data_IF_028658216702
#
_entry.id   IF_028658216702
#
_cell.length_a   1.000
_cell.length_b   1.000
_cell.length_c   1.000
_cell.angle_alpha   90.00
_cell.angle_beta   90.00
_cell.angle_gamma   90.00
#
_symmetry.space_group_name_H-M   'P 1'
#
loop_
_entity.id
_entity.type
_entity.pdbx_description
1 polymer ?
#
# COMPACT_ATOMS: atom_id res chain seq x y z
N UNK A 1 1.33 -7.43 -24.85
CA UNK A 1 2.70 -7.75 -23.86
C UNK A 1 2.44 -6.24 -22.82
N UNK A 2 2.24 -6.56 -21.97
CA UNK A 2 2.06 -5.09 -21.33
C UNK A 2 2.99 -4.28 -20.69
N UNK A 3 3.66 -3.43 -20.88
CA UNK A 3 4.65 -3.33 -20.86
C UNK A 3 5.38 -2.65 -19.40
N UNK A 4 6.25 -2.87 -18.57
CA UNK A 4 6.67 -2.65 -17.19
C UNK A 4 6.74 -1.24 -17.22
N UNK A 5 6.08 -1.18 -15.92
CA UNK A 5 6.23 0.97 -15.72
C UNK A 5 6.86 1.27 -14.47
N UNK A 6 7.24 2.20 -14.29
CA UNK A 6 8.21 3.07 -13.44
C UNK A 6 7.47 4.22 -13.41
N UNK A 7 6.19 4.33 -11.80
CA UNK A 7 5.99 5.26 -11.87
C UNK A 7 7.03 6.85 -10.99
N UNK A 8 7.17 7.53 -11.04
CA UNK A 8 8.04 8.90 -10.44
C UNK A 8 7.32 9.66 -10.34
N UNK A 9 7.65 10.03 -8.74
CA UNK A 9 7.13 10.70 -8.15
C UNK A 9 8.13 12.36 -7.90
N UNK A 10 7.91 13.14 -8.22
CA UNK A 10 9.16 13.95 -8.05
C UNK A 10 9.03 14.72 -6.64
N UNK A 11 10.13 15.80 -5.88
CA UNK A 11 10.10 16.42 -5.08
C UNK A 11 8.71 17.71 -5.80
N UNK A 12 8.09 18.06 -4.69
CA UNK A 12 7.55 19.19 -4.80
C UNK A 12 7.71 20.55 -5.32
N UNK A 13 7.54 20.84 -6.45
CA UNK A 13 7.92 22.10 -7.55
C UNK A 13 9.60 21.44 -7.86
N UNK A 14 9.78 20.46 -7.84
CA UNK A 14 10.76 20.19 -8.72
C UNK A 14 11.02 20.53 -10.08
N UNK A 15 12.60 21.18 -10.36
CA UNK A 15 13.35 21.70 -11.63
C UNK A 15 13.73 20.70 -12.58
N UNK A 16 13.94 19.40 -11.93
CA UNK A 16 14.32 18.06 -12.68
C UNK A 16 13.35 16.99 -12.79
N UNK A 17 12.07 17.47 -12.61
CA UNK A 17 11.41 16.06 -12.88
C UNK A 17 11.42 15.62 -14.42
N UNK A 18 11.07 16.77 -15.32
CA UNK A 18 11.43 16.42 -16.71
C UNK A 18 12.74 15.81 -17.13
N UNK A 19 13.94 15.99 -16.56
CA UNK A 19 15.39 15.45 -16.95
C UNK A 19 15.21 13.78 -16.49
N UNK A 20 14.69 13.57 -15.13
CA UNK A 20 14.27 12.48 -14.63
C UNK A 20 13.72 11.66 -15.36
N UNK A 21 12.38 12.21 -15.97
CA UNK A 21 11.77 11.36 -16.54
C UNK A 21 12.30 10.71 -17.56
N UNK A 22 12.88 11.83 -18.41
CA UNK A 22 13.93 11.14 -19.83
C UNK A 22 14.95 10.68 -19.60
N UNK A 23 16.03 10.72 -18.17
CA UNK A 23 17.02 9.66 -18.18
C UNK A 23 16.35 8.29 -17.85
N UNK A 24 14.88 8.37 -16.94
CA UNK A 24 14.45 7.08 -16.89
C UNK A 24 14.21 6.16 -18.09
N UNK A 25 14.19 6.69 -19.01
CA UNK A 25 13.13 6.48 -20.19
C UNK A 25 14.64 6.00 -20.66
N UNK A 26 15.64 6.78 -20.94
CA UNK A 26 17.06 5.95 -21.72
C UNK A 26 17.27 5.17 -20.97
N UNK A 27 17.02 4.81 -20.00
CA UNK A 27 17.75 3.94 -19.01
C UNK A 27 16.65 2.55 -19.31
N UNK A 28 15.22 2.59 -18.98
CA UNK A 28 14.54 2.02 -19.48
C UNK A 28 13.61 2.06 -21.00
N UNK A 29 14.25 1.87 -21.77
CA UNK A 29 13.70 2.23 -23.43
C UNK A 29 12.20 1.54 -23.35
N UNK A 30 12.69 0.16 -22.91
CA UNK A 30 10.93 -1.05 -22.98
C UNK A 30 10.23 -0.82 -22.03
N UNK A 31 10.38 -0.06 -21.11
CA UNK A 31 9.58 0.45 -20.15
C UNK A 31 8.29 1.86 -20.06
N UNK A 32 7.45 1.69 -19.54
CA UNK A 32 6.57 3.19 -20.05
C UNK A 32 7.25 3.74 -18.06
N UNK A 33 7.67 5.18 -18.07
CA UNK A 33 8.00 5.85 -17.11
C UNK A 33 6.90 6.73 -17.33
N UNK A 34 6.08 6.95 -15.98
CA UNK A 34 4.97 8.21 -16.04
C UNK A 34 5.32 8.94 -14.95
N UNK A 35 5.23 10.27 -14.66
CA UNK A 35 5.37 11.16 -14.19
C UNK A 35 4.23 11.57 -13.27
N UNK A 36 3.77 11.63 -12.20
CA UNK A 36 2.48 12.22 -11.54
C UNK A 36 3.36 13.56 -11.00
N UNK A 37 2.91 14.38 -11.11
CA UNK A 37 3.32 15.56 -10.17
C UNK A 37 2.98 15.51 -8.74
N UNK A 38 3.20 16.32 -7.60
CA UNK A 38 2.26 16.56 -6.89
C UNK A 38 2.40 18.29 -5.96
N UNK A 39 0.99 18.28 -5.52
CA UNK A 39 0.84 19.40 -4.69
C UNK A 39 0.46 19.37 -3.31
N UNK A 40 1.62 19.44 -2.40
CA UNK A 40 1.14 19.48 -1.04
C UNK A 40 0.04 20.53 -0.38
N UNK A 41 -0.05 21.41 -1.32
CA UNK A 41 -1.21 22.35 -0.80
C UNK A 41 -2.85 21.66 -0.98
N UNK A 42 -2.80 20.68 -2.13
CA UNK A 42 -3.82 19.81 -2.91
C UNK A 42 -3.50 18.55 -2.90
N UNK A 43 -3.43 18.15 -1.21
CA UNK A 43 -3.15 16.78 -1.18
C UNK A 43 -3.97 15.82 -1.27
N UNK A 44 -5.45 15.82 -1.46
CA UNK A 44 -6.22 14.76 -2.00
C UNK A 44 -6.54 14.76 -2.75
N UNK A 45 -6.55 16.05 -4.13
CA UNK A 45 -5.99 15.92 -5.45
C UNK A 45 -4.75 15.35 -6.01
N UNK A 46 -3.69 15.34 -5.20
CA UNK A 46 -2.60 14.96 -5.51
C UNK A 46 -2.93 13.30 -5.25
N UNK A 47 -3.23 12.75 -4.05
CA UNK A 47 -3.52 11.35 -3.78
C UNK A 47 -4.49 10.83 -4.93
N UNK A 48 -5.56 11.29 -5.39
CA UNK A 48 -6.70 10.54 -6.33
C UNK A 48 -6.11 10.42 -7.87
N UNK A 49 -4.81 11.65 -7.94
CA UNK A 49 -4.07 11.57 -9.02
C UNK A 49 -2.98 10.07 -9.27
N UNK A 50 -2.32 10.11 -7.93
CA UNK A 50 -1.44 8.71 -7.85
C UNK A 50 -2.26 7.65 -8.04
N UNK A 51 -3.63 7.50 -7.31
CA UNK A 51 -4.67 5.93 -7.17
C UNK A 51 -4.76 6.09 -8.61
N UNK A 52 -5.18 6.70 -9.68
CA UNK A 52 -5.02 6.78 -10.67
C UNK A 52 -4.22 5.95 -11.59
N UNK A 53 -2.92 7.03 -11.15
CA UNK A 53 -1.61 6.33 -12.04
C UNK A 53 -1.04 4.67 -11.54
N UNK A 54 -1.91 4.52 -10.29
CA UNK A 54 -1.29 3.20 -9.58
C UNK A 54 -2.57 1.91 -10.64
N UNK A 55 -4.04 2.35 -10.70
CA UNK A 55 -4.73 1.76 -11.26
C UNK A 55 -4.73 1.71 -12.70
N UNK A 56 -4.37 2.81 -13.07
CA UNK A 56 -4.44 2.67 -15.04
C UNK A 56 -2.90 1.97 -15.16
N UNK A 57 -1.55 1.90 -14.75
CA UNK A 57 -0.61 1.83 -15.08
C UNK A 57 -0.40 0.83 -14.41
N UNK A 58 -0.79 0.19 -13.40
CA UNK A 58 -0.19 -0.89 -12.42
C UNK A 58 1.21 -1.16 -12.55
N UNK A 59 1.79 0.18 -11.77
CA UNK A 59 3.43 0.32 -11.63
C UNK A 59 4.42 -0.74 -10.85
N UNK A 60 5.79 -1.32 -11.67
CA UNK A 60 6.18 -2.36 -11.74
C UNK A 60 7.08 -1.55 -9.71
N UNK A 61 7.35 -0.55 -9.90
CA UNK A 61 8.50 0.50 -9.15
C UNK A 61 7.71 2.02 -9.02
N UNK A 62 7.64 2.19 -7.78
CA UNK A 62 7.48 3.59 -7.73
C UNK A 62 8.88 4.31 -6.80
N UNK A 63 9.17 5.07 -8.25
CA UNK A 63 10.56 5.86 -7.46
C UNK A 63 10.07 7.59 -7.06
N UNK A 64 10.41 7.71 -5.78
CA UNK A 64 10.45 8.91 -5.54
C UNK A 64 11.62 9.92 -5.41
N UNK A 65 11.39 11.16 -4.99
CA UNK A 65 12.42 12.53 -4.47
C UNK A 65 11.75 12.99 -3.56
N UNK A 66 12.73 14.04 -2.39
CA UNK A 66 12.11 14.47 -1.20
C UNK A 66 10.58 14.53 -0.79
N UNK A 67 9.82 15.24 -1.07
CA UNK A 67 8.20 14.94 -0.40
C UNK A 67 7.34 13.90 -1.32
N UNK A 68 8.17 13.36 -2.36
CA UNK A 68 7.37 12.42 -2.94
C UNK A 68 7.23 11.23 -2.85
N UNK A 69 8.56 10.77 -1.35
CA UNK A 69 7.99 9.65 -0.77
C UNK A 69 7.12 9.60 0.61
N UNK A 70 6.31 10.77 0.87
CA UNK A 70 5.30 10.94 1.85
C UNK A 70 4.65 10.56 1.23
N UNK A 71 4.25 10.53 0.00
CA UNK A 71 2.93 10.27 -0.73
C UNK A 71 2.97 9.30 -1.01
N UNK A 72 4.03 8.54 -1.49
CA UNK A 72 4.33 6.48 -1.97
C UNK A 72 4.56 5.88 -0.83
N UNK A 73 4.16 6.46 0.83
CA UNK A 73 4.49 5.74 1.33
C UNK A 73 2.88 4.87 2.09
N UNK A 74 2.07 5.64 1.66
CA UNK A 74 0.55 5.30 1.65
C UNK A 74 0.71 3.92 0.73
N UNK A 75 1.20 3.91 -0.03
CA UNK A 75 1.35 2.20 -0.99
C UNK A 75 2.11 1.75 -0.62
N UNK A 76 2.37 1.43 0.69
CA UNK A 76 2.79 0.21 1.38
C UNK A 76 2.84 -1.26 0.89
N UNK A 77 3.64 -2.12 0.96
CA UNK A 77 3.66 -3.10 0.13
C UNK A 77 4.34 -3.26 -2.03
N UNK A 78 4.15 -1.86 -2.76
CA UNK A 78 5.02 -1.87 -3.68
C UNK A 78 6.64 -1.59 -3.89
N UNK A 79 7.08 -1.75 -4.99
CA UNK A 79 8.40 -2.07 -4.95
C UNK A 79 8.34 -0.30 -4.83
N UNK A 80 9.32 0.61 -4.22
CA UNK A 80 9.55 1.76 -3.57
C UNK A 80 10.60 2.20 -3.60
N UNK A 81 11.34 2.69 -3.97
CA UNK A 81 12.90 3.51 -4.41
C UNK A 81 12.34 5.32 -3.81
N UNK A 82 12.86 5.72 -2.83
CA UNK A 82 13.00 7.05 -2.40
C UNK A 82 14.26 7.72 -1.77
N UNK A 83 14.48 8.52 -2.60
CA UNK A 83 15.67 9.27 -3.26
C UNK A 83 15.52 10.31 -2.26
N UNK A 84 16.81 10.56 -1.12
CA UNK A 84 16.38 11.38 0.11
C UNK A 84 15.46 12.02 0.67
N UNK A 85 14.57 11.05 1.05
CA UNK A 85 12.57 11.02 1.42
C UNK A 85 13.21 12.38 2.16
N UNK A 86 11.86 12.96 2.04
CA UNK A 86 11.71 14.07 3.10
C UNK A 86 9.98 13.55 3.44
N UNK A 87 9.57 12.96 4.94
CA UNK A 87 8.21 12.99 5.19
C UNK A 87 7.44 14.25 6.05
N UNK A 88 7.95 15.11 5.78
CA UNK A 88 7.87 16.06 6.75
C UNK A 88 6.65 17.58 5.96
N UNK A 89 5.90 17.32 5.02
CA UNK A 89 5.19 18.51 4.09
C UNK A 89 4.90 19.85 4.65
N UNK A 90 4.82 19.42 5.71
CA UNK A 90 3.96 20.61 6.47
C UNK A 90 5.08 21.56 7.24
N UNK A 91 6.37 21.59 6.78
CA UNK A 91 6.96 22.95 6.87
C UNK A 91 7.45 23.24 5.68
N UNK A 92 6.72 22.77 4.29
CA UNK A 92 7.07 23.27 3.24
C UNK A 92 5.17 23.81 2.65
N UNK A 93 4.21 23.48 3.35
CA UNK A 93 3.02 23.79 3.22
C UNK A 93 2.46 25.30 3.72
N UNK A 94 2.40 26.05 2.78
CA UNK A 94 1.79 27.52 3.09
C UNK A 94 0.10 27.57 3.60
N UNK A 95 -0.48 26.41 3.62
CA UNK A 95 -1.76 26.50 4.00
C UNK A 95 -2.31 25.51 4.28
N UNK A 96 -3.52 25.31 5.56
CA UNK A 96 -3.44 24.27 6.07
C UNK A 96 -2.58 23.73 6.80
N UNK A 97 -1.48 23.86 7.20
CA UNK A 97 -0.08 23.17 7.92
C UNK A 97 -0.40 22.25 9.00
N UNK A 98 -2.02 22.53 10.17
CA UNK A 98 -2.78 21.73 10.97
C UNK A 98 -3.24 20.59 10.34
N UNK A 99 -3.28 20.56 9.22
CA UNK A 99 -4.20 19.90 8.58
C UNK A 99 -3.04 18.56 8.01
N UNK A 100 -2.38 19.30 7.71
CA UNK A 100 -0.58 18.67 6.92
C UNK A 100 -0.30 17.41 7.95
N UNK A 101 0.29 18.35 9.22
CA UNK A 101 0.77 17.47 10.39
C UNK A 101 0.25 16.09 10.71
N UNK A 102 -1.03 16.38 10.49
CA UNK A 102 -2.63 15.09 11.17
C UNK A 102 -1.86 13.93 9.92
N UNK A 103 -1.74 14.17 8.64
CA UNK A 103 -1.47 13.75 7.72
C UNK A 103 -0.10 12.86 8.02
N UNK A 104 1.55 13.86 8.51
CA UNK A 104 1.97 12.92 8.26
C UNK A 104 2.44 11.95 9.83
N UNK A 105 1.81 12.69 10.89
CA UNK A 105 1.40 11.20 11.94
C UNK A 105 0.76 9.91 11.44
N UNK A 106 -0.33 10.07 10.25
CA UNK A 106 -0.94 8.84 9.94
C UNK A 106 0.36 7.98 8.89
N UNK A 107 1.23 8.92 7.85
CA UNK A 107 2.42 8.53 7.43
C UNK A 107 3.18 7.51 8.06
N UNK A 108 4.11 8.68 9.50
CA UNK A 108 4.80 8.26 10.22
C UNK A 108 3.78 6.66 11.28
N UNK A 109 2.71 6.67 11.26
CA UNK A 109 2.22 5.06 11.82
C UNK A 109 2.13 4.19 10.73
N UNK A 110 2.23 4.54 9.69
CA UNK A 110 2.12 3.67 8.30
C UNK A 110 3.68 2.93 8.33
N UNK A 111 4.81 3.87 8.64
CA UNK A 111 5.81 3.43 7.86
C UNK A 111 6.67 2.53 9.55
N UNK A 112 6.11 2.91 10.50
CA UNK A 112 6.38 2.24 12.05
C UNK A 112 5.68 0.48 11.55
N UNK A 113 4.44 0.98 11.26
CA UNK A 113 4.01 -0.41 11.11
C UNK A 113 4.15 -1.24 10.01
N UNK A 114 4.21 -0.73 8.67
CA UNK A 114 5.49 -1.58 7.51
C UNK A 114 6.54 -2.36 8.13
N UNK A 115 7.43 -1.25 8.82
CA UNK A 115 8.69 -2.10 9.56
C UNK A 115 8.70 -3.30 10.12
N UNK A 116 7.74 -3.08 11.22
CA UNK A 116 7.66 -4.01 12.39
C UNK A 116 7.15 -5.43 11.60
N UNK A 117 6.02 -5.46 10.67
CA UNK A 117 5.56 -6.67 10.20
C UNK A 117 6.24 -6.88 9.03
N UNK A 118 7.04 -6.16 8.66
CA UNK A 118 7.53 -7.15 6.78
C UNK A 118 9.53 -6.23 7.19
N UNK A 119 10.13 -6.63 7.87
CA UNK A 119 11.55 -6.85 7.84
C UNK A 119 12.28 -6.72 6.10
N UNK A 120 11.46 -7.33 5.45
CA UNK A 120 11.99 -7.51 4.14
C UNK A 120 10.92 -6.62 3.13
N UNK A 121 10.77 -5.30 3.65
CA UNK A 121 9.78 -4.51 2.87
C UNK A 121 10.40 -4.14 1.19
N UNK A 122 9.83 -3.91 0.23
CA UNK A 122 10.47 -4.14 -0.73
C UNK A 122 10.41 -2.27 -1.05
N UNK A 123 11.32 -1.58 0.31
CA UNK A 123 10.92 -0.33 0.29
C UNK A 123 12.74 0.06 0.54
N UNK A 124 12.92 1.26 -0.32
CA UNK A 124 14.75 1.73 -0.28
C UNK A 124 14.56 2.85 -0.40
N UNK A 125 15.73 3.13 0.91
CA UNK A 125 15.86 4.70 1.07
C UNK A 125 17.12 4.89 0.48
N UNK A 126 17.43 5.71 -0.62
CA UNK A 126 18.80 5.82 -1.37
C UNK A 126 19.10 7.37 -0.66
N UNK A 127 20.21 7.32 -0.45
CA UNK A 127 20.45 8.53 0.94
C UNK A 127 21.96 9.07 0.54
N UNK A 128 22.39 10.55 -0.16
CA UNK A 128 23.27 11.52 -0.55
C UNK A 128 24.33 11.70 0.72
N UNK A 129 25.16 12.03 0.75
CA UNK A 129 26.33 13.00 1.58
C UNK A 129 25.76 13.61 2.65
N UNK A 130 25.26 14.42 1.81
CA UNK A 130 24.16 15.77 2.49
C UNK A 130 22.80 15.76 3.00
N UNK A 131 22.03 14.59 2.99
CA UNK A 131 21.50 14.11 2.79
C UNK A 131 20.33 14.74 4.17
N UNK A 132 19.44 15.60 4.20
CA UNK A 132 18.93 16.27 5.75
C UNK A 132 18.39 15.09 6.15
N UNK A 133 18.30 15.18 7.93
CA UNK A 133 18.30 14.60 8.89
C UNK A 133 18.48 13.12 7.86
N UNK A 134 19.71 12.55 7.25
CA UNK A 134 19.46 11.63 7.04
C UNK A 134 19.69 10.31 7.78
N UNK A 135 20.13 10.25 8.99
CA UNK A 135 20.26 9.50 10.60
C UNK A 135 18.91 9.18 10.58
N UNK A 136 17.80 9.94 11.02
CA UNK A 136 16.85 9.82 11.24
C UNK A 136 15.81 9.33 10.33
N UNK A 137 16.23 9.60 8.82
CA UNK A 137 15.05 8.94 7.79
C UNK A 137 15.67 7.52 7.43
N UNK A 138 16.92 7.07 7.98
CA UNK A 138 17.56 5.73 7.66
C UNK A 138 17.11 4.73 8.19
N UNK A 139 16.73 5.42 9.64
CA UNK A 139 16.11 4.16 10.68
C UNK A 139 14.51 3.70 10.17
N UNK A 140 13.88 4.60 9.54
CA UNK A 140 13.08 4.09 8.90
C UNK A 140 12.58 3.18 7.70
N UNK A 141 14.14 2.80 7.11
CA UNK A 141 14.39 2.14 5.68
C UNK A 141 14.69 0.95 5.97
N UNK A 142 14.21 -0.42 5.98
CA UNK A 142 14.79 -1.61 5.79
C UNK A 142 16.08 -1.87 5.06
N UNK A 143 15.58 -1.41 3.96
CA UNK A 143 17.11 -1.40 2.57
C UNK A 143 17.63 0.27 2.35
N UNK A 144 18.67 0.23 2.97
CA UNK A 144 19.68 1.81 2.80
C UNK A 144 20.28 1.95 1.69
N UNK A 145 20.75 2.35 0.63
CA UNK A 145 21.74 2.35 -0.15
C UNK A 145 22.78 4.33 0.23
N UNK A 146 24.13 4.06 0.65
CA UNK A 146 24.62 5.29 0.73
C UNK A 146 24.95 5.41 -0.22
N UNK A 147 24.79 6.89 -1.36
CA UNK A 147 25.66 7.43 -1.78
C UNK A 147 27.14 8.31 -1.54
N UNK A 148 28.11 8.03 -1.60
CA UNK A 148 29.19 8.57 -0.81
C UNK A 148 29.65 10.27 -2.10
N UNK A 149 28.25 10.73 -2.22
CA UNK A 149 28.21 11.86 -2.96
C UNK A 149 27.29 12.76 -2.69
N UNK A 150 27.39 14.10 -3.24
CA UNK A 150 25.86 14.67 -2.92
C UNK A 150 24.63 14.22 -3.90
N UNK A 151 23.57 13.80 -2.99
CA UNK A 151 22.03 13.99 -3.91
C UNK A 151 21.33 14.57 -4.02
N UNK A 152 20.96 15.36 -5.04
CA UNK A 152 19.87 16.61 -5.11
C UNK A 152 18.91 16.09 -5.75
N UNK A 153 18.90 15.42 -6.60
CA UNK A 153 17.90 14.22 -7.56
C UNK A 153 18.53 13.26 -7.64
N UNK A 154 17.82 12.39 -8.18
CA UNK A 154 17.53 10.58 -8.82
C UNK A 154 18.70 10.95 -10.12
N UNK A 155 18.89 11.68 -10.50
CA UNK A 155 20.34 12.10 -11.63
C UNK A 155 21.96 12.11 -10.92
N UNK A 156 21.60 12.24 -9.99
CA UNK A 156 22.79 12.08 -9.19
C UNK A 156 22.70 10.80 -8.60
N UNK A 157 22.35 9.46 -8.38
CA UNK A 157 21.84 8.30 -8.07
C UNK A 157 21.47 7.34 -9.12
N UNK A 158 21.55 7.91 -10.50
CA UNK A 158 20.95 7.33 -11.25
C UNK A 158 21.39 5.99 -11.42
N UNK A 159 22.16 5.52 -11.41
CA UNK A 159 23.05 4.51 -11.16
C UNK A 159 22.62 3.34 -10.49
N UNK A 160 22.45 3.72 -9.03
CA UNK A 160 22.24 2.79 -8.08
C UNK A 160 20.48 2.63 -8.28
N UNK A 161 19.86 3.22 -8.58
CA UNK A 161 18.61 3.63 -8.81
C UNK A 161 18.05 2.24 -9.57
N UNK A 162 19.02 2.28 -11.13
CA UNK A 162 18.94 1.66 -12.27
C UNK A 162 19.17 0.22 -11.51
N UNK A 163 20.42 0.11 -10.71
CA UNK A 163 21.03 -1.10 -10.56
C UNK A 163 19.82 -1.60 -9.45
N UNK A 164 19.29 -0.94 -8.89
CA UNK A 164 18.00 -1.68 -8.03
C UNK A 164 16.73 -1.75 -8.98
N UNK A 165 16.46 -1.20 -9.81
CA UNK A 165 15.31 -1.69 -10.37
C UNK A 165 15.52 -2.64 -11.20
N UNK A 166 16.65 -3.08 -11.98
CA UNK A 166 17.07 -4.25 -12.41
C UNK A 166 16.56 -5.57 -11.24
N UNK A 167 17.43 -5.29 -10.31
CA UNK A 167 17.16 -6.49 -9.29
C UNK A 167 15.83 -6.72 -8.58
N UNK A 168 15.18 -5.61 -8.50
CA UNK A 168 13.66 -5.97 -8.53
C UNK A 168 13.11 -7.10 -9.71
N UNK A 169 13.47 -6.33 -10.75
CA UNK A 169 12.59 -6.76 -11.98
C UNK A 169 13.20 -8.36 -12.29
N UNK A 170 13.95 -8.41 -12.06
CA UNK A 170 14.77 -10.31 -11.96
C UNK A 170 14.18 -11.00 -11.45
N UNK A 171 13.71 -10.63 -10.01
CA UNK A 171 13.23 -11.61 -9.03
C UNK A 171 11.65 -11.62 -9.41
N UNK A 172 10.99 -11.24 -10.53
CA UNK A 172 9.68 -11.28 -10.87
C UNK A 172 9.46 -12.30 -11.68
N UNK A 173 8.50 -13.14 -11.11
CA UNK A 173 7.75 -14.05 -12.59
C UNK A 173 6.11 -13.80 -12.82
N UNK A 174 6.02 -14.00 -13.99
CA UNK A 174 4.01 -13.55 -13.84
C UNK A 174 3.71 -15.23 -14.58
N UNK A 175 2.78 -15.76 -14.21
CA UNK A 175 1.63 -16.95 -14.39
C UNK A 175 1.32 -16.61 -15.61
N UNK A 176 0.58 -17.63 -16.06
CA UNK A 176 -0.61 -17.14 -17.63
C UNK A 176 -2.25 -16.32 -17.44
N UNK A 177 -2.28 -16.10 -16.00
CA UNK A 177 -3.34 -15.68 -15.94
C UNK A 177 -3.11 -13.92 -15.72
N UNK A 178 -1.88 -13.27 -15.49
CA UNK A 178 -1.35 -12.27 -15.29
C UNK A 178 -1.08 -11.69 -13.90
N UNK A 179 -0.80 -12.68 -12.69
CA UNK A 179 -0.75 -12.38 -11.70
C UNK A 179 1.38 -12.61 -11.56
N UNK A 180 1.30 -11.50 -11.15
CA UNK A 180 2.98 -11.06 -10.71
C UNK A 180 3.15 -11.38 -9.58
N UNK A 181 4.27 -12.35 -9.27
CA UNK A 181 5.13 -12.84 -7.86
C UNK A 181 6.69 -12.17 -7.73
N UNK A 182 7.11 -12.27 -6.78
CA UNK A 182 8.24 -12.18 -6.13
C UNK A 182 8.91 -12.84 -5.23
N UNK A 183 10.23 -12.61 -4.79
CA UNK A 183 11.03 -13.58 -3.77
C UNK A 183 10.52 -14.80 -3.89
N UNK A 184 10.76 -15.57 -5.41
CA UNK A 184 10.54 -16.90 -5.15
C UNK A 184 9.15 -17.43 -5.20
N UNK A 185 7.91 -16.77 -5.43
CA UNK A 185 6.75 -16.79 -5.27
C UNK A 185 5.69 -16.73 -3.74
N UNK A 186 6.47 -16.29 -3.08
CA UNK A 186 6.65 -16.03 -1.86
C UNK A 186 5.12 -14.78 -1.49
N UNK A 187 5.99 -13.74 -2.47
CA UNK A 187 4.98 -12.42 -2.57
C UNK A 187 4.32 -12.50 -4.04
N UNK A 188 3.01 -12.37 -3.69
CA UNK A 188 1.79 -12.04 -5.00
C UNK A 188 1.89 -10.53 -4.89
N UNK A 189 2.10 -10.02 -5.96
CA UNK A 189 2.72 -8.54 -6.34
C UNK A 189 1.32 -7.55 -6.70
N UNK A 190 0.72 -8.46 -7.97
CA UNK A 190 -0.50 -7.51 -8.68
C UNK A 190 -1.17 -8.70 -9.49
N UNK A 191 -2.28 -8.38 -10.13
CA UNK A 191 -2.91 -8.61 -11.22
C UNK A 191 -2.84 -7.67 -12.00
N UNK A 192 -2.68 -8.56 -13.46
CA UNK A 192 -2.72 -7.32 -14.54
C UNK A 192 -4.30 -7.43 -15.40
N UNK A 193 -4.79 -6.32 -15.10
CA UNK A 193 -6.09 -5.87 -15.43
C UNK A 193 -6.50 -6.54 -17.07
N UNK A 194 -5.71 -6.50 -17.91
CA UNK A 194 -6.09 -6.98 -19.32
C UNK A 194 -5.86 -8.18 -19.39
N UNK A 195 -4.82 -8.97 -18.67
CA UNK A 195 -5.00 -10.29 -18.69
C UNK A 195 -6.05 -11.20 -17.88
N UNK A 196 -6.39 -10.66 -16.80
CA UNK A 196 -6.98 -11.23 -15.77
C UNK A 196 -8.44 -10.62 -16.04
N UNK A 197 -9.20 -10.17 -16.65
CA UNK A 197 -10.78 -9.38 -16.70
C UNK A 197 -11.37 -10.85 -17.11
N UNK A 198 -10.93 -12.04 -17.77
CA UNK A 198 -11.91 -12.86 -17.85
C UNK A 198 -11.62 -14.40 -16.97
N UNK A 199 -10.57 -14.20 -15.80
CA UNK A 199 -10.62 -15.08 -14.95
C UNK A 199 -11.97 -14.52 -13.65
N UNK A 200 -12.54 -15.50 -13.62
CA UNK A 200 -13.87 -15.32 -12.67
C UNK A 200 -13.41 -16.00 -11.30
N UNK A 201 -12.49 -17.20 -11.56
CA UNK A 201 -12.37 -17.82 -10.26
C UNK A 201 -10.33 -17.96 -10.04
N UNK A 202 -9.99 -17.89 -8.94
CA UNK A 202 -8.44 -17.54 -8.53
C UNK A 202 -7.96 -18.60 -8.03
N UNK A 203 -7.11 -19.37 -8.12
CA UNK A 203 -6.33 -19.73 -6.76
C UNK A 203 -5.05 -19.34 -6.69
N UNK A 204 -5.03 -18.88 -5.54
CA UNK A 204 -3.28 -17.90 -5.10
C UNK A 204 -2.84 -19.40 -4.86
N UNK A 205 -1.53 -19.17 -5.72
CA UNK A 205 -0.74 -20.65 -5.13
C UNK A 205 -0.13 -20.68 -3.66
N UNK A 206 -0.22 -22.08 -3.24
CA UNK A 206 0.58 -22.46 -1.90
C UNK A 206 2.11 -22.16 -1.68
N UNK A 207 2.12 -21.41 -0.72
CA UNK A 207 3.69 -20.34 -0.29
C UNK A 207 3.87 -19.29 -0.48
N UNK A 208 2.42 -18.37 -1.11
CA UNK A 208 2.39 -17.02 -0.96
C UNK A 208 2.42 -16.36 0.02
N UNK A 209 2.83 -16.11 1.24
CA UNK A 209 3.14 -15.28 2.56
C UNK A 209 2.19 -13.89 2.44
N UNK A 210 2.68 -13.27 1.27
CA UNK A 210 2.02 -11.77 1.27
C UNK A 210 1.87 -11.73 -0.06
N UNK A 211 0.45 -11.08 0.23
CA UNK A 211 -0.37 -10.55 -1.19
C UNK A 211 -0.67 -8.67 -1.04
N UNK A 212 0.21 -8.14 -1.65
CA UNK A 212 0.70 -6.74 -1.89
C UNK A 212 -0.64 -5.91 -1.94
N UNK A 213 -0.54 -4.49 -1.61
CA UNK A 213 -1.35 -3.79 -1.84
C UNK A 213 -1.70 -3.21 -3.15
N UNK A 214 -2.90 -3.51 -2.98
CA UNK A 214 -3.84 -3.35 -4.09
C UNK A 214 -3.82 -4.76 -4.97
N UNK A 215 -3.30 -5.58 -4.74
CA UNK A 215 -3.04 -6.61 -5.98
C UNK A 215 -4.04 -7.19 -7.05
N UNK A 216 -5.03 -7.49 -6.21
CA UNK A 216 -6.38 -7.65 -7.24
C UNK A 216 -7.34 -6.27 -7.02
N UNK A 217 -7.05 -5.11 -6.89
CA UNK A 217 -7.95 -3.72 -7.05
C UNK A 217 -8.60 -3.56 -8.41
N UNK A 218 -9.87 -3.70 -8.35
CA UNK A 218 -11.11 -3.62 -9.45
C UNK A 218 -10.78 -4.87 -10.41
N UNK A 219 -10.48 -5.92 -10.03
CA UNK A 219 -10.63 -7.47 -10.64
C UNK A 219 -12.11 -7.67 -10.68
N UNK A 220 -12.21 -8.62 -11.45
CA UNK A 220 -13.77 -8.77 -12.06
C UNK A 220 -13.85 -10.50 -11.90
N UNK A 221 -13.40 -10.56 -10.26
CA UNK A 221 -13.32 -11.68 -9.47
C UNK A 221 -14.64 -12.62 -8.99
N UNK A 222 -15.45 -13.45 -9.44
CA UNK A 222 -16.26 -13.66 -9.01
C UNK A 222 -15.74 -14.48 -7.10
N UNK A 223 -14.69 -15.54 -7.48
CA UNK A 223 -14.56 -16.37 -6.28
C UNK A 223 -12.93 -15.92 -6.18
N UNK A 224 -12.18 -16.54 -4.77
CA UNK A 224 -10.58 -16.31 -4.85
C UNK A 224 -10.61 -17.44 -3.66
N UNK A 225 -9.45 -18.08 -3.81
CA UNK A 225 -9.26 -18.78 -2.37
C UNK A 225 -7.67 -18.46 -2.59
N UNK A 226 -7.38 -18.42 -1.34
CA UNK A 226 -6.43 -17.57 -0.35
C UNK A 226 -5.72 -19.18 -0.03
N UNK A 227 -4.80 -19.33 -0.07
CA UNK A 227 -3.67 -20.13 0.87
C UNK A 227 -3.79 -20.08 2.58
N UNK A 228 -3.84 -20.86 3.22
CA UNK A 228 -3.12 -21.00 4.66
C UNK A 228 -1.94 -20.79 4.82
N UNK A 229 -1.18 -20.08 3.97
CA UNK A 229 0.44 -19.83 4.02
C UNK A 229 0.74 -18.56 4.43
N UNK A 230 -0.80 -17.78 3.24
CA UNK A 230 -1.11 -16.31 3.41
C UNK A 230 -0.72 -15.52 5.13
N UNK A 231 0.03 -14.75 5.54
CA UNK A 231 -0.02 -13.91 6.43
C UNK A 231 -0.35 -12.30 6.45
N UNK A 232 -0.21 -12.01 5.47
CA UNK A 232 -0.04 -10.64 5.26
C UNK A 232 -1.35 -10.07 4.00
N UNK A 233 -1.95 -9.26 4.37
CA UNK A 233 -2.79 -9.06 2.49
C UNK A 233 -2.47 -7.49 2.58
N UNK A 234 -2.52 -6.60 1.80
CA UNK A 234 -2.16 -5.41 2.20
C UNK A 234 -3.56 -4.08 1.80
N UNK A 235 -3.24 -3.18 1.98
CA UNK A 235 -4.46 -1.85 1.84
C UNK A 235 -4.88 -1.94 0.41
N UNK A 236 -6.47 -1.87 0.58
CA UNK A 236 -7.24 -2.25 -0.77
C UNK A 236 -6.95 -3.45 -1.53
N UNK A 237 -6.78 -4.99 -0.98
CA UNK A 237 -5.95 -5.65 -2.03
C UNK A 237 -7.18 -6.48 -2.82
N UNK A 238 -7.99 -5.91 -2.24
CA UNK A 238 -9.12 -6.64 -3.36
C UNK A 238 -10.63 -5.24 -3.58
N UNK A 239 -10.21 -4.08 -3.20
CA UNK A 239 -11.07 -3.13 -3.37
C UNK A 239 -11.54 -3.06 -4.69
N UNK A 240 -13.33 -2.53 -4.64
CA UNK A 240 -13.59 -2.18 -6.26
C UNK A 240 -13.82 -4.05 -6.52
N UNK A 241 -13.12 -5.42 -6.20
CA UNK A 241 -14.09 -6.01 -6.71
C UNK A 241 -15.47 -6.64 -6.91
N UNK A 242 -16.42 -6.13 -7.58
CA UNK A 242 -17.77 -5.74 -7.74
C UNK A 242 -18.15 -7.11 -7.90
N UNK A 243 -17.80 -8.11 -8.61
CA UNK A 243 -18.50 -9.27 -8.53
C UNK A 243 -18.36 -10.61 -7.42
N UNK A 244 -16.90 -9.99 -6.84
CA UNK A 244 -16.76 -11.25 -5.62
C UNK A 244 -17.51 -11.03 -4.40
N UNK A 245 -18.23 -12.65 -4.79
CA UNK A 245 -19.50 -12.94 -3.71
C UNK A 245 -18.92 -13.21 -1.97
N UNK A 246 -17.92 -14.24 -2.13
CA UNK A 246 -17.58 -14.80 -0.84
C UNK A 246 -15.96 -14.40 -0.52
N UNK A 247 -15.43 -14.81 0.42
CA UNK A 247 -14.02 -14.68 0.62
C UNK A 247 -14.11 -15.57 2.32
N UNK A 248 -12.68 -16.64 2.44
CA UNK A 248 -12.10 -16.64 3.50
C UNK A 248 -10.88 -16.13 3.85
N UNK A 249 -10.73 -15.44 5.09
CA UNK A 249 -9.53 -15.16 4.97
C UNK A 249 -8.93 -16.06 6.05
N UNK A 250 -7.97 -16.45 5.54
CA UNK A 250 -6.66 -17.23 6.01
C UNK A 250 -6.83 -17.24 7.89
N UNK A 251 -6.27 -18.81 7.96
CA UNK A 251 -5.92 -18.80 9.24
C UNK A 251 -4.89 -18.07 10.37
N UNK A 252 -4.02 -17.80 9.70
CA UNK A 252 -2.74 -16.64 10.36
C UNK A 252 -2.62 -15.38 10.14
N UNK A 253 -3.84 -14.69 9.26
CA UNK A 253 -3.93 -13.20 8.99
C UNK A 253 -4.36 -12.82 10.37
N UNK A 254 -3.99 -12.02 10.89
CA UNK A 254 -4.25 -10.80 12.30
C UNK A 254 -4.59 -9.42 12.22
N UNK A 255 -4.66 -9.36 10.77
CA UNK A 255 -5.34 -7.99 10.12
C UNK A 255 -5.77 -7.78 9.02
N UNK A 256 -6.89 -7.05 9.09
CA UNK A 256 -7.55 -6.55 7.61
C UNK A 256 -7.24 -4.99 7.48
N UNK A 257 -6.29 -4.72 6.56
CA UNK A 257 -5.95 -3.81 6.36
C UNK A 257 -7.12 -2.87 5.31
N UNK A 258 -6.89 -1.04 5.61
CA UNK A 258 -7.96 -0.32 5.21
C UNK A 258 -8.21 -0.75 4.13
N UNK A 259 -9.62 -0.58 3.83
CA UNK A 259 -10.18 -0.64 2.22
C UNK A 259 -9.96 -2.00 1.91
N UNK A 260 -9.81 -2.99 2.59
CA UNK A 260 -9.32 -4.19 1.86
C UNK A 260 -10.29 -4.74 1.32
N UNK A 261 -11.21 -4.40 1.04
CA UNK A 261 -12.63 -5.26 0.45
C UNK A 261 -13.65 -3.85 -0.21
N UNK A 262 -13.11 -2.76 0.09
CA UNK A 262 -14.18 -1.15 0.35
C UNK A 262 -14.60 -1.75 -1.27
N UNK A 263 -16.08 -1.51 -1.44
CA UNK A 263 -16.88 -1.45 -2.84
C UNK A 263 -16.83 -3.01 -3.52
N UNK A 264 -16.39 -4.13 -2.65
CA UNK A 264 -17.09 -5.67 -3.42
C UNK A 264 -18.47 -5.51 -3.50
N UNK A 265 -19.46 -4.78 -4.05
CA UNK A 265 -20.80 -4.60 -4.01
C UNK A 265 -21.61 -6.08 -3.84
N UNK A 266 -20.99 -7.17 -4.43
CA UNK A 266 -21.53 -8.49 -4.23
C UNK A 266 -21.01 -9.61 -3.05
N UNK A 267 -20.46 -8.93 -2.52
CA UNK A 267 -19.60 -9.24 -1.44
C UNK A 267 -21.06 -10.01 -0.26
N UNK A 268 -21.36 -10.82 -0.14
CA UNK A 268 -22.76 -11.26 1.11
C UNK A 268 -21.98 -12.33 2.29
N UNK A 269 -21.03 -12.79 2.42
CA UNK A 269 -20.26 -13.64 2.98
C UNK A 269 -18.70 -13.94 3.23
N UNK A 270 -18.29 -13.76 4.34
CA UNK A 270 -16.78 -13.25 4.92
C UNK A 270 -16.39 -14.42 6.29
N UNK A 271 -15.72 -15.42 5.56
CA UNK A 271 -15.32 -16.50 6.73
C UNK A 271 -13.88 -15.41 7.75
N UNK A 272 -14.28 -14.93 8.91
CA UNK A 272 -13.18 -14.67 9.58
C UNK A 272 -12.31 -15.51 10.53
N UNK A 273 -10.66 -14.80 10.58
CA UNK A 273 -10.38 -16.55 11.56
C UNK A 273 -9.83 -16.25 12.63
N UNK A 274 -10.05 -16.73 13.90
CA UNK A 274 -9.90 -16.57 14.93
C UNK A 274 -8.79 -15.75 15.34
N UNK A 275 -7.95 -16.08 14.47
CA UNK A 275 -6.25 -15.04 14.72
C UNK A 275 -6.32 -13.64 14.51
N UNK A 276 -7.71 -13.32 13.67
CA UNK A 276 -8.02 -11.54 13.48
C UNK A 276 -7.76 -11.01 15.17
N UNK A 277 -7.26 -9.53 14.72
CA UNK A 277 -6.94 -8.82 16.16
C UNK A 277 -7.57 -7.46 15.21
N UNK A 278 -7.10 -7.18 14.53
CA UNK A 278 -7.33 -5.83 13.98
C UNK A 278 -8.12 -5.39 12.68
N UNK A 279 -9.33 -5.09 12.52
CA UNK A 279 -9.82 -4.69 11.54
C UNK A 279 -9.76 -3.15 11.19
N UNK A 280 -9.34 -2.72 10.19
CA UNK A 280 -8.93 -0.89 9.63
C UNK A 280 -10.03 -0.66 8.98
N UNK A 281 -9.77 1.05 8.97
CA UNK A 281 -10.97 1.75 8.08
C UNK A 281 -11.37 1.31 6.88
N UNK A 282 -12.39 1.14 6.90
CA UNK A 282 -13.91 1.12 5.80
C UNK A 282 -13.25 -0.36 5.22
N UNK A 283 -12.80 -1.34 5.91
CA UNK A 283 -12.03 -2.84 5.11
C UNK A 283 -13.18 -3.68 4.59
N UNK A 284 -14.50 -3.28 4.72
CA UNK A 284 -15.61 -3.65 4.40
C UNK A 284 -16.96 -3.10 3.86
N UNK A 285 -16.72 -1.47 4.17
CA UNK A 285 -17.22 -0.36 3.05
C UNK A 285 -18.25 -0.58 1.56
N UNK A 286 -18.73 0.09 1.62
CA UNK A 286 -19.62 -0.84 0.27
C UNK A 286 -19.85 -1.85 -0.42
N UNK A 287 -20.10 -3.05 0.79
CA UNK A 287 -20.50 -4.81 0.46
C UNK A 287 -21.77 -4.98 0.92
N UNK A 288 -22.64 -6.04 0.15
CA UNK A 288 -23.22 -6.62 0.77
C UNK A 288 -23.64 -7.62 1.48
N UNK A 289 -22.55 -7.62 2.49
CA UNK A 289 -22.86 -7.82 3.30
C UNK A 289 -24.33 -7.06 4.49
N UNK A 290 -24.74 -8.23 5.30
CA UNK A 290 -25.93 -8.31 6.21
C UNK A 290 -25.79 -8.49 7.49
N UNK A 291 -24.65 -9.77 7.80
CA UNK A 291 -24.54 -9.98 8.95
C UNK A 291 -23.30 -10.61 8.85
N UNK A 292 -22.76 -10.21 9.69
CA UNK A 292 -20.89 -11.27 9.89
C UNK A 292 -20.99 -11.53 11.56
N UNK A 293 -20.14 -12.30 11.34
CA UNK A 293 -19.66 -13.34 12.47
C UNK A 293 -18.02 -13.02 12.87
N UNK A 294 -18.12 -11.87 13.85
CA UNK A 294 -16.72 -11.60 14.49
C UNK A 294 -16.01 -12.34 15.45
N UNK A 295 -14.50 -12.22 14.82
CA UNK A 295 -13.75 -13.28 15.70
C UNK A 295 -13.64 -12.79 17.45
N UNK A 296 -13.20 -14.31 17.96
CA UNK A 296 -12.95 -14.51 19.71
C UNK A 296 -11.83 -13.31 19.90
N UNK A 297 -10.82 -13.25 18.90
CA UNK A 297 -10.08 -12.37 19.45
C UNK A 297 -9.71 -11.08 18.97
N UNK A 298 -10.81 -10.46 18.28
CA UNK A 298 -10.93 -8.69 17.79
C UNK A 298 -10.30 -8.15 18.99
N UNK A 299 -9.19 -7.35 19.08
CA UNK A 299 -9.33 -5.82 19.98
C UNK A 299 -9.23 -5.07 19.32
N UNK A 300 -9.02 -4.86 18.01
CA UNK A 300 -9.51 -3.16 17.41
C UNK A 300 -10.34 -2.93 16.21
N UNK A 301 -11.09 -2.45 16.11
CA UNK A 301 -11.96 -2.06 14.92
C UNK A 301 -12.36 -0.48 14.57
N UNK A 302 -11.83 -0.10 13.54
CA UNK A 302 -11.49 0.92 13.58
C UNK A 302 -13.20 1.58 12.68
N UNK A 303 -12.91 3.04 12.45
CA UNK A 303 -14.42 3.48 11.73
C UNK A 303 -14.79 3.23 10.38
N UNK A 304 -16.13 3.13 10.36
CA UNK A 304 -16.51 2.85 9.08
C UNK A 304 -16.16 1.09 8.28
N UNK A 305 -15.70 0.61 9.42
CA UNK A 305 -15.28 -0.90 8.79
C UNK A 305 -16.53 -1.60 7.57
N UNK A 306 -17.85 -1.11 8.53
CA UNK A 306 -19.20 -1.95 7.55
C UNK A 306 -19.72 -0.58 7.72
N UNK A 307 -20.69 -0.68 6.17
CA UNK A 307 -22.24 -0.04 6.08
C UNK A 307 -22.99 -0.04 7.38
N UNK A 308 -23.64 1.22 7.50
CA UNK A 308 -24.65 1.26 8.65
C UNK A 308 -25.89 0.24 8.15
N UNK A 309 -26.02 -0.62 9.58
CA UNK A 309 -27.18 -2.36 9.29
C UNK A 309 -26.79 -3.48 9.14
N UNK A 310 -25.34 -3.32 8.86
CA UNK A 310 -25.17 -4.75 8.78
C UNK A 310 -24.90 -4.93 10.62
N UNK A 311 -25.28 -6.22 11.11
CA UNK A 311 -25.63 -6.89 12.08
C UNK A 311 -24.04 -7.56 12.43
N UNK A 312 -23.54 -7.12 13.27
CA UNK A 312 -22.93 -7.48 14.12
C UNK A 312 -22.88 -8.93 15.26
N UNK A 313 -21.99 -10.55 14.39
CA UNK A 313 -22.88 -11.63 15.73
C UNK A 313 -21.61 -11.33 16.29
N UNK A 314 -21.54 -11.16 17.95
CA UNK A 314 -20.59 -11.59 18.93
C UNK A 314 -21.23 -12.02 19.91
N UNK A 315 -20.31 -12.41 20.30
CA UNK A 315 -19.55 -13.69 21.75
C UNK A 315 -19.98 -12.61 22.53
N UNK A 316 -21.23 -12.36 23.93
CA UNK A 316 -21.18 -11.67 24.49
C UNK A 316 -20.10 -11.18 25.84
N UNK A 317 -18.72 -12.09 25.64
CA UNK A 317 -17.78 -12.00 26.35
C UNK A 317 -16.56 -10.95 26.03
N UNK A 318 -16.71 -10.93 24.27
CA UNK A 318 -15.76 -9.85 23.51
C UNK A 318 -16.56 -8.69 23.50
N UNK A 319 -17.93 -8.07 23.90
CA UNK A 319 -18.75 -6.78 23.55
C UNK A 319 -18.02 -6.06 24.43
N UNK A 320 -17.79 -6.26 25.65
CA UNK A 320 -17.10 -5.78 26.85
C UNK A 320 -15.43 -5.53 26.64
N UNK A 321 -14.86 -6.47 25.56
CA UNK A 321 -13.53 -6.07 25.43
C UNK A 321 -13.20 -4.63 24.65
N UNK A 322 -14.30 -4.78 23.79
CA UNK A 322 -14.30 -3.87 22.47
C UNK A 322 -14.99 -2.78 22.72
N UNK A 323 -16.03 -2.79 23.58
CA UNK A 323 -16.45 -1.56 24.22
C UNK A 323 -15.98 -0.53 25.40
N UNK A 324 -14.67 -1.22 25.93
CA UNK A 324 -13.56 -0.80 26.90
C UNK A 324 -12.72 0.28 26.33
N UNK A 325 -12.17 -0.50 24.89
CA UNK A 325 -11.42 -0.09 24.26
C UNK A 325 -11.70 1.52 23.77
N UNK A 326 -12.95 1.26 23.24
CA UNK A 326 -13.67 2.86 22.27
C UNK A 326 -13.91 3.83 23.55
N UNK A 327 -14.05 3.40 24.65
CA UNK A 327 -14.47 4.63 25.63
C UNK A 327 -13.18 4.93 26.06
N UNK A 328 -12.20 4.44 25.82
CA UNK A 328 -10.35 4.52 26.45
C UNK A 328 -10.32 6.12 25.64
N UNK A 329 -10.45 5.46 24.15
CA UNK A 329 -9.94 6.57 23.12
C UNK A 329 -11.06 8.09 23.61
N UNK A 330 -12.13 8.05 23.38
CA UNK A 330 -12.95 9.77 23.60
C UNK A 330 -12.72 9.71 25.07
N UNK A 331 -12.36 9.42 26.14
CA UNK A 331 -11.94 9.74 27.20
C UNK A 331 -10.95 10.48 27.40
N UNK A 332 -9.59 10.41 26.69
CA UNK A 332 -8.40 11.32 26.89
C UNK A 332 -8.32 12.28 25.81
N UNK A 333 -9.22 12.57 25.34
CA UNK A 333 -9.31 13.78 24.33
C UNK A 333 -10.42 14.82 24.53
N UNK A 334 -11.42 14.71 25.25
CA UNK A 334 -12.34 15.73 25.83
C UNK A 334 -11.74 16.51 27.40
N UNK A 335 -10.69 16.48 27.63
CA UNK A 335 -9.91 17.46 28.62
C UNK A 335 -8.40 18.23 27.77
N UNK A 336 -9.23 18.60 27.21
CA UNK A 336 -8.31 20.30 26.88
C UNK A 336 -9.18 21.24 25.78
#
# INVERSE_FOLDING_TARGET
MNRKTILYIPDFKSQHAAEVTKALKEAFPEWRVVCVEIDINACEETERNLGKGMHLFNPEVLISEGLGAFFIHRWAGNNRICVNPDLHPSYRCEENQSKMYLEEEKVQLAINRDYDRDKQTHCWGVFGKDAERREFYMAHYPNVINVPRKVVSILDALDECVALINTISESEWTDEYGVTFAEYGRVLVKADYALFREVEDYVIPHGVRTIMHGAFYGMDLKSITIPDSVVHMGHHVFSECKLLEEVVIPPKVERIEMRSFMNCISLKDVKMPHSLRIIEAEAFKGTALTSVEMPTGLSRMEYDVFDGGVKLIINEAELRNLLNDSYRYHSENDDF
#
